data_IF_434941240243
#
_entry.id   IF_434941240243
#
_cell.length_a   1.000
_cell.length_b   1.000
_cell.length_c   1.000
_cell.angle_alpha   90.00
_cell.angle_beta   90.00
_cell.angle_gamma   90.00
#
_symmetry.space_group_name_H-M   'P 1'
#
loop_
_entity.id
_entity.type
_entity.pdbx_description
1 polymer ?
#
# COMPACT_ATOMS: atom_id res chain seq x y z
N UNK A 1 0.19 -12.08 -4.79
CA UNK A 1 -0.61 -11.68 -5.72
C UNK A 1 -0.20 -10.22 -6.48
N UNK A 2 -0.04 -9.99 -8.27
CA UNK A 2 0.34 -9.17 -8.24
C UNK A 2 -0.65 -8.06 -8.85
N UNK A 3 -0.21 -6.53 -7.81
CA UNK A 3 -1.02 -5.95 -8.90
C UNK A 3 -0.93 -4.78 -9.28
N UNK A 4 -1.20 -4.13 -10.53
CA UNK A 4 -0.94 -3.20 -10.83
C UNK A 4 -1.63 -1.73 -10.83
N UNK A 5 -0.66 -0.49 -10.02
CA UNK A 5 -1.36 0.51 -9.65
C UNK A 5 -0.27 1.29 -10.08
N UNK A 6 -0.38 3.05 -9.94
CA UNK A 6 0.00 4.15 -10.60
C UNK A 6 0.68 4.86 -9.26
N UNK A 7 1.73 5.55 -9.24
CA UNK A 7 2.42 6.33 -8.27
C UNK A 7 2.63 7.49 -8.98
N UNK A 8 2.29 8.98 -8.16
CA UNK A 8 3.05 10.11 -8.45
C UNK A 8 3.17 10.84 -7.07
N UNK A 9 4.44 11.26 -6.90
CA UNK A 9 4.78 11.58 -5.45
C UNK A 9 6.30 12.11 -5.59
N UNK A 10 5.97 13.77 -5.37
CA UNK A 10 7.23 14.53 -5.10
C UNK A 10 7.65 14.49 -3.50
N UNK A 11 7.08 13.62 -2.76
CA UNK A 11 7.34 13.54 -1.48
C UNK A 11 8.62 11.98 -0.87
N UNK A 12 8.81 12.30 0.18
CA UNK A 12 9.86 11.00 0.63
C UNK A 12 10.16 10.52 1.93
N UNK A 13 9.85 9.54 2.60
CA UNK A 13 9.56 9.53 3.58
C UNK A 13 11.20 9.48 4.49
N UNK A 14 11.30 10.10 5.32
CA UNK A 14 12.87 10.26 6.19
C UNK A 14 12.70 9.99 7.67
N UNK A 15 13.73 9.01 7.98
CA UNK A 15 13.78 8.66 9.45
C UNK A 15 12.54 7.97 9.87
N UNK A 16 12.60 7.13 8.29
CA UNK A 16 11.57 5.80 8.97
C UNK A 16 11.51 4.68 9.64
N UNK A 17 11.80 4.43 10.36
CA UNK A 17 12.37 3.15 11.50
C UNK A 17 12.74 1.67 10.02
N UNK A 18 13.97 1.02 10.19
CA UNK A 18 14.27 0.03 9.34
C UNK A 18 12.90 -1.28 9.85
N UNK A 19 12.46 -1.58 10.76
CA UNK A 19 11.38 -1.90 11.35
C UNK A 19 10.35 -1.98 10.93
N UNK A 20 9.65 -0.74 10.50
CA UNK A 20 7.99 -0.50 9.73
C UNK A 20 7.93 -1.61 8.62
N UNK A 21 6.67 -1.93 9.11
CA UNK A 21 6.11 -3.10 8.70
C UNK A 21 5.16 -2.46 7.51
N UNK A 22 5.99 -3.11 6.09
CA UNK A 22 5.30 -2.92 4.83
C UNK A 22 4.67 -4.04 4.55
N UNK A 23 3.53 -3.86 3.14
CA UNK A 23 2.75 -4.98 3.10
C UNK A 23 2.54 -5.18 1.98
N UNK A 24 3.33 -4.23 1.34
CA UNK A 24 3.49 -4.42 -0.66
C UNK A 24 5.10 -4.17 -1.47
N UNK A 25 5.37 -5.20 -2.07
CA UNK A 25 6.22 -5.70 -2.57
C UNK A 25 6.47 -4.95 -3.96
N UNK A 26 7.42 -3.85 -4.20
CA UNK A 26 7.62 -3.19 -5.30
C UNK A 26 8.33 -3.98 -6.61
N UNK A 27 8.00 -4.44 -7.48
CA UNK A 27 8.13 -5.10 -8.80
C UNK A 27 8.38 -4.28 -9.91
N UNK A 28 8.29 -2.99 -9.75
CA UNK A 28 8.57 -2.11 -11.30
C UNK A 28 7.89 -0.35 -10.35
N UNK A 29 8.55 0.57 -10.33
CA UNK A 29 8.71 2.11 -9.29
C UNK A 29 9.30 2.29 -8.58
N UNK A 30 9.15 2.71 -7.54
CA UNK A 30 10.07 3.48 -6.39
C UNK A 30 9.31 3.43 -5.08
N UNK A 31 8.07 3.74 -4.87
CA UNK A 31 7.22 3.34 -3.91
C UNK A 31 8.32 3.84 -2.25
N UNK A 32 8.00 3.73 -1.15
CA UNK A 32 8.94 4.35 -0.59
C UNK A 32 10.25 4.35 -0.56
N UNK A 33 11.16 3.16 -0.90
CA UNK A 33 12.34 2.76 -1.04
C UNK A 33 12.79 2.47 -2.48
N UNK A 34 12.17 2.46 -3.28
CA UNK A 34 12.32 1.87 -4.59
C UNK A 34 12.13 0.04 -4.79
N UNK A 35 11.93 -0.24 -3.35
CA UNK A 35 11.76 -2.10 -2.92
C UNK A 35 10.44 -2.43 -2.20
N UNK A 36 10.10 -1.68 -1.37
CA UNK A 36 8.42 -1.46 -0.64
C UNK A 36 7.19 -0.10 -0.46
N UNK A 37 6.40 -0.53 -0.72
CA UNK A 37 5.55 0.00 -0.40
C UNK A 37 4.31 -0.19 0.88
N UNK A 38 3.42 1.14 1.45
CA UNK A 38 2.18 0.39 1.99
C UNK A 38 2.51 0.15 3.42
N UNK A 39 2.69 1.52 4.15
CA UNK A 39 2.87 0.93 5.84
C UNK A 39 1.31 0.48 6.45
N UNK A 40 2.19 -0.33 7.28
CA UNK A 40 0.90 -0.64 8.18
C UNK A 40 0.87 -0.81 9.91
N UNK A 41 -0.06 0.28 9.90
CA UNK A 41 0.02 0.60 11.51
C UNK A 41 -1.06 0.20 12.32
N UNK A 42 -1.67 -0.52 13.18
CA UNK A 42 -2.96 -0.86 13.08
C UNK A 42 -4.21 -1.33 12.36
N UNK A 43 -5.00 -0.13 12.40
CA UNK A 43 -5.74 -0.72 10.75
C UNK A 43 -6.10 0.55 9.98
N UNK A 44 -4.65 1.14 9.82
CA UNK A 44 -3.82 2.30 8.67
C UNK A 44 -3.52 1.46 7.95
N UNK A 45 -3.50 1.60 6.52
CA UNK A 45 -2.32 1.19 5.36
C UNK A 45 -2.27 2.63 4.63
N UNK A 46 -1.41 2.98 4.23
CA UNK A 46 -0.61 4.47 4.30
C UNK A 46 0.24 3.87 2.78
N UNK A 47 0.22 4.35 1.82
CA UNK A 47 0.79 3.72 0.38
C UNK A 47 1.19 4.88 -0.70
N UNK A 48 2.01 5.33 -1.34
CA UNK A 48 2.48 5.68 -2.52
C UNK A 48 1.81 5.45 -3.45
N UNK A 49 1.16 4.00 -3.99
CA UNK A 49 0.42 3.32 -4.61
C UNK A 49 -1.40 3.72 -4.73
N UNK A 50 -1.35 4.68 -5.56
CA UNK A 50 -3.16 4.94 -6.23
C UNK A 50 -3.68 3.98 -6.79
N UNK A 51 -4.36 2.86 -5.90
CA UNK A 51 -5.07 1.72 -6.09
C UNK A 51 -6.37 1.75 -7.02
N UNK A 52 -6.48 1.01 -8.48
CA UNK A 52 -7.57 1.33 -8.67
C UNK A 52 -8.38 0.18 -9.06
N UNK A 53 -10.02 0.04 -8.79
CA UNK A 53 -10.61 -0.53 -8.43
C UNK A 53 -10.94 -1.47 -9.44
N UNK A 54 -10.80 -2.69 -9.66
CA UNK A 54 -10.64 -3.36 -11.13
C UNK A 54 -10.88 -5.08 -10.50
N UNK A 55 -11.27 -6.13 -11.64
CA UNK A 55 -11.23 -7.39 -10.97
C UNK A 55 -10.28 -7.81 -10.56
N UNK A 56 -8.87 -7.36 -11.21
CA UNK A 56 -8.07 -7.91 -10.83
C UNK A 56 -7.05 -7.43 -9.52
N UNK A 57 -7.37 -6.08 -8.86
CA UNK A 57 -7.52 -5.32 -7.70
C UNK A 57 -8.81 -4.89 -7.04
N UNK A 58 -9.70 -5.99 -6.26
CA UNK A 58 -11.13 -5.45 -5.99
C UNK A 58 -10.71 -4.81 -4.60
N UNK A 59 -9.49 -3.98 -4.57
CA UNK A 59 -9.27 -3.50 -2.94
C UNK A 59 -9.81 -3.09 -1.87
N UNK A 60 -11.13 -2.22 -2.78
CA UNK A 60 -12.35 -1.18 -2.22
C UNK A 60 -13.25 -2.72 -1.69
N UNK A 61 -13.76 -3.70 -2.00
CA UNK A 61 -14.43 -4.55 -1.10
C UNK A 61 -13.39 -5.46 -0.13
N UNK A 62 -12.26 -5.43 -0.59
CA UNK A 62 -11.44 -6.72 0.56
C UNK A 62 -11.23 -5.69 1.73
N UNK A 63 -10.89 -4.01 1.11
CA UNK A 63 -11.32 -2.90 2.42
C UNK A 63 -12.01 -2.81 3.34
N UNK A 64 -13.73 -3.02 2.24
CA UNK A 64 -14.84 -2.23 3.15
C UNK A 64 -15.15 -4.16 4.36
N UNK A 65 -14.72 -4.83 3.75
CA UNK A 65 -14.92 -6.28 4.39
C UNK A 65 -14.13 -6.39 5.70
N UNK A 66 -13.04 -5.99 5.48
CA UNK A 66 -12.01 -5.86 6.72
C UNK A 66 -13.04 -4.59 7.71
N UNK A 67 -13.04 -3.41 6.86
CA UNK A 67 -14.40 -2.36 8.24
C UNK A 67 -14.89 -3.21 8.93
N UNK A 68 -15.89 -4.18 8.04
CA UNK A 68 -17.27 -4.67 8.45
C UNK A 68 -16.49 -5.80 9.75
N UNK A 69 -15.59 -6.43 9.49
CA UNK A 69 -14.99 -7.56 10.21
C UNK A 69 -14.50 -6.50 11.51
N UNK A 70 -13.83 -5.27 11.77
CA UNK A 70 -13.43 -4.88 13.04
C UNK A 70 -14.75 -4.07 13.38
N UNK A 71 -15.15 -4.88 14.57
CA UNK A 71 -16.49 -4.53 15.48
C UNK A 71 -15.53 -4.83 17.09
#
# INVERSE_FOLDING_TARGET
MLYHAHEFHYSRLENVDSAVQTVLEVRRGYGIDGRRDGIHVANLLATYAHQRHVRSNPWVNDFVDFVRSCR
#
